data_IF_314797853227
#
_entry.id   IF_314797853227
#
_cell.length_a   1.000
_cell.length_b   1.000
_cell.length_c   1.000
_cell.angle_alpha   90.00
_cell.angle_beta   90.00
_cell.angle_gamma   90.00
#
_symmetry.space_group_name_H-M   'P 1'
#
loop_
_entity.id
_entity.type
_entity.pdbx_description
1 polymer ?
#
# COMPACT_ATOMS: atom_id res chain seq x y z
N UNK A 1 6.21 0.44 -10.86
CA UNK A 1 6.69 -0.69 -9.50
C UNK A 1 6.23 0.24 -8.32
N UNK A 2 5.87 -0.91 -7.52
CA UNK A 2 5.64 -0.58 -6.64
C UNK A 2 6.95 0.09 -5.23
N UNK A 3 7.16 1.02 -4.80
CA UNK A 3 8.60 1.05 -4.33
C UNK A 3 8.80 1.89 -3.13
N UNK A 4 7.67 2.45 -2.19
CA UNK A 4 7.55 2.83 -1.41
C UNK A 4 7.73 2.02 0.09
N UNK A 5 8.27 2.00 0.86
CA UNK A 5 8.48 1.09 2.45
C UNK A 5 7.47 1.45 3.40
N UNK A 6 6.71 0.75 3.74
CA UNK A 6 5.97 1.10 5.15
C UNK A 6 6.51 0.48 6.55
N UNK A 7 7.15 0.96 7.22
CA UNK A 7 7.25 0.27 8.74
C UNK A 7 6.42 0.58 9.70
N UNK A 8 5.92 -0.38 10.39
CA UNK A 8 5.33 -0.58 11.32
C UNK A 8 5.69 -1.74 12.13
N UNK A 9 5.20 -1.03 13.79
CA UNK A 9 5.65 -1.75 14.97
C UNK A 9 4.62 -2.45 15.36
N UNK A 10 4.72 -4.12 15.55
CA UNK A 10 3.46 -5.08 15.80
C UNK A 10 4.03 -5.73 16.80
N UNK A 11 2.81 -6.06 18.09
CA UNK A 11 3.35 -7.17 18.99
C UNK A 11 3.55 -8.41 17.96
N UNK A 12 4.18 -9.50 18.71
CA UNK A 12 3.90 -10.41 18.80
C UNK A 12 2.25 -11.14 17.58
N UNK A 13 1.35 -10.85 18.20
CA UNK A 13 -0.10 -11.47 18.69
C UNK A 13 -0.80 -10.75 17.13
N UNK A 14 -0.43 -9.59 16.84
CA UNK A 14 -0.65 -9.03 15.86
C UNK A 14 -0.04 -9.48 13.97
N UNK A 15 0.98 -9.45 14.25
CA UNK A 15 1.74 -10.35 13.22
C UNK A 15 1.67 -11.75 12.58
N UNK A 16 0.94 -12.37 14.00
CA UNK A 16 0.71 -13.50 13.82
C UNK A 16 -0.88 -13.89 13.06
N UNK A 17 -1.60 -12.54 13.31
CA UNK A 17 -3.29 -12.66 12.48
C UNK A 17 -3.01 -12.77 11.74
N UNK A 18 -1.88 -11.36 10.90
CA UNK A 18 -1.77 -10.75 9.49
C UNK A 18 -1.38 -12.36 8.86
N UNK A 19 -0.98 -13.04 9.57
CA UNK A 19 0.20 -13.78 8.85
C UNK A 19 -0.82 -15.32 8.23
N UNK A 20 -1.69 -15.53 9.46
CA UNK A 20 -2.74 -16.53 9.30
C UNK A 20 -3.93 -15.84 8.05
N UNK A 21 -4.23 -14.61 8.26
CA UNK A 21 -5.68 -13.93 7.55
C UNK A 21 -5.08 -14.06 5.86
N UNK A 22 -3.69 -13.71 5.77
CA UNK A 22 -2.75 -13.51 4.57
C UNK A 22 -2.91 -14.90 3.75
N UNK A 23 -2.16 -16.24 4.49
CA UNK A 23 -2.58 -17.84 3.84
C UNK A 23 -3.33 -17.77 3.99
N UNK A 24 -4.44 -17.22 4.62
CA UNK A 24 -5.95 -18.01 4.18
C UNK A 24 -6.82 -17.57 2.86
N UNK A 25 -6.16 -15.93 2.82
CA UNK A 25 -6.48 -15.88 1.61
C UNK A 25 -5.86 -15.75 0.14
N UNK A 26 -4.97 -16.41 0.14
CA UNK A 26 -3.53 -16.81 -0.75
C UNK A 26 -3.04 -15.92 -1.18
N UNK A 27 -2.40 -14.68 -0.21
CA UNK A 27 -2.07 -13.37 -0.15
C UNK A 27 -0.64 -13.51 0.53
N UNK A 28 0.31 -12.81 -0.31
CA UNK A 28 1.33 -11.87 1.09
C UNK A 28 0.53 -10.84 1.79
N UNK A 29 1.34 -10.94 2.94
CA UNK A 29 1.34 -9.78 3.87
C UNK A 29 1.05 -8.36 3.28
N UNK A 30 2.03 -8.23 2.28
CA UNK A 30 2.27 -6.57 1.70
C UNK A 30 0.71 -6.95 0.64
N UNK A 31 0.14 -7.83 0.30
CA UNK A 31 -0.98 -8.01 -0.70
C UNK A 31 -2.33 -7.35 0.36
N UNK A 32 -2.31 -7.88 1.53
CA UNK A 32 -3.62 -8.22 2.49
C UNK A 32 -3.45 -6.50 2.67
N UNK A 33 -2.34 -5.71 3.38
CA UNK A 33 -2.40 -4.29 3.69
C UNK A 33 -2.68 -3.55 2.40
N UNK A 34 -2.03 -4.06 1.97
CA UNK A 34 -2.26 -3.05 0.33
C UNK A 34 -4.19 -3.35 -0.02
N UNK A 35 -4.42 -4.14 0.36
CA UNK A 35 -6.14 -4.76 -0.19
C UNK A 35 -7.27 -3.99 1.13
N UNK A 36 -6.48 -3.77 2.20
CA UNK A 36 -6.89 -2.93 3.36
C UNK A 36 -6.93 -1.72 2.68
N UNK A 37 -5.47 -0.97 2.99
CA UNK A 37 -5.64 0.19 2.27
C UNK A 37 -6.45 0.90 0.69
N UNK A 38 -6.58 -0.14 -0.35
CA UNK A 38 -7.17 0.16 -1.15
C UNK A 38 -8.76 0.85 -1.07
N UNK A 39 -9.20 0.04 0.39
CA UNK A 39 -10.42 0.82 0.64
C UNK A 39 -11.02 1.97 1.24
N UNK A 40 -9.47 2.62 1.81
CA UNK A 40 -9.97 3.99 2.07
C UNK A 40 -10.06 5.33 1.03
N UNK A 41 -10.60 5.91 0.91
CA UNK A 41 -10.90 7.37 0.38
C UNK A 41 -9.93 7.68 -0.39
N UNK A 42 -10.19 8.11 -1.96
CA UNK A 42 -9.13 8.56 -2.56
C UNK A 42 -8.09 9.63 -1.96
N UNK A 43 -6.80 10.09 -1.90
CA UNK A 43 -6.11 11.15 -1.09
C UNK A 43 -6.87 12.64 -1.58
N UNK A 44 -6.91 13.15 -0.66
CA UNK A 44 -7.84 14.34 -1.06
C UNK A 44 -6.91 15.38 -2.34
N UNK A 45 -5.15 15.36 -1.75
CA UNK A 45 -4.31 15.88 -3.11
C UNK A 45 -3.54 15.16 -3.72
N UNK A 46 -4.25 13.96 -4.49
CA UNK A 46 -3.54 12.86 -5.47
C UNK A 46 -3.95 13.60 -6.82
N UNK A 47 -4.37 14.55 -6.88
CA UNK A 47 -4.50 15.36 -8.59
C UNK A 47 -3.41 16.06 -8.53
N UNK A 48 -2.73 16.85 -7.39
CA UNK A 48 -1.49 17.62 -7.26
C UNK A 48 0.11 16.80 -7.25
N UNK A 49 -0.15 14.92 -7.10
CA UNK A 49 0.78 14.15 -7.35
C UNK A 49 0.71 13.56 -9.17
N UNK A 50 -0.13 13.95 -9.63
CA UNK A 50 -0.34 13.79 -10.91
C UNK A 50 0.07 14.88 -11.99
N UNK A 51 0.00 16.01 -11.65
CA UNK A 51 0.45 16.92 -12.02
C UNK A 51 1.92 17.51 -11.51
N UNK A 52 2.51 16.91 -11.21
CA UNK A 52 3.98 17.16 -11.06
C UNK A 52 5.05 16.01 -11.52
N UNK A 53 4.01 14.96 -12.20
CA UNK A 53 5.04 13.76 -12.83
C UNK A 53 4.99 14.15 -14.57
N UNK A 54 4.55 15.24 -15.17
CA UNK A 54 5.07 15.17 -16.59
C UNK A 54 6.29 16.61 -16.73
N UNK A 55 7.30 16.68 -16.69
CA UNK A 55 8.22 17.16 -17.43
C UNK A 55 8.50 16.23 -18.37
N UNK A 56 7.15 16.44 -19.24
CA UNK A 56 7.45 16.41 -21.07
C UNK A 56 8.55 17.36 -21.64
N UNK A 57 9.66 17.12 -21.32
CA UNK A 57 10.68 17.13 -22.32
C UNK A 57 10.53 16.69 -23.27
N UNK A 58 9.97 17.24 -24.52
CA UNK A 58 9.19 16.78 -25.78
C UNK A 58 9.52 18.13 -26.95
N UNK A 59 10.24 19.12 -27.03
CA UNK A 59 10.61 19.48 -28.70
C UNK A 59 9.64 20.52 -28.78
#
# INVERSE_FOLDING_TARGET
MKDKKLEVRMTAYEMLQLEQEATRRGMTKSELMRSLIAKFPEPKDFKALKSATLPSSAI
#
